data_IF_807822907407
#
_entry.id   IF_807822907407
#
_cell.length_a   1.000
_cell.length_b   1.000
_cell.length_c   1.000
_cell.angle_alpha   90.00
_cell.angle_beta   90.00
_cell.angle_gamma   90.00
#
_symmetry.space_group_name_H-M   'P 1'
#
loop_
_entity.id
_entity.type
_entity.pdbx_description
1 polymer ?
#
# COMPACT_ATOMS: atom_id res chain seq x y z
N UNK A 1 -2.97 18.93 -3.03
CA UNK A 1 -3.56 17.93 -4.15
C UNK A 1 -4.82 17.31 -3.74
N UNK A 2 -6.00 17.06 -4.35
CA UNK A 2 -6.86 16.04 -3.13
C UNK A 2 -6.23 14.72 -3.53
N UNK A 3 -6.42 13.80 -2.83
CA UNK A 3 -5.92 12.60 -2.17
C UNK A 3 -7.27 12.17 -2.87
N UNK A 4 -7.20 11.14 -4.39
CA UNK A 4 -8.36 10.43 -4.64
C UNK A 4 -8.44 8.40 -4.64
N UNK A 5 -8.66 8.24 -3.70
CA UNK A 5 -8.79 6.83 -2.97
C UNK A 5 -8.57 6.18 -4.52
N UNK A 6 -9.46 6.02 -5.46
CA UNK A 6 -9.78 4.94 -6.92
C UNK A 6 -8.53 4.75 -7.59
N UNK A 7 -8.15 6.30 -7.84
CA UNK A 7 -6.95 6.37 -8.72
C UNK A 7 -5.86 5.61 -7.91
N UNK A 8 -5.63 5.39 -6.75
CA UNK A 8 -4.65 5.35 -6.17
C UNK A 8 -4.59 3.97 -6.42
N UNK A 9 -5.98 3.10 -5.84
CA UNK A 9 -6.35 1.39 -5.54
C UNK A 9 -6.50 1.32 -7.23
N UNK A 10 -6.55 1.87 -8.41
CA UNK A 10 -6.31 1.20 -9.81
C UNK A 10 -4.74 1.09 -9.93
N UNK A 11 -3.95 2.19 -9.91
CA UNK A 11 -2.67 2.43 -9.92
C UNK A 11 -2.01 0.81 -9.33
N UNK A 12 -2.58 0.74 -7.88
CA UNK A 12 -1.87 -0.87 -7.33
C UNK A 12 -2.08 -2.03 -8.39
N UNK A 13 -3.58 -1.94 -8.64
CA UNK A 13 -4.12 -3.14 -9.32
C UNK A 13 -3.44 -2.96 -10.66
N UNK A 14 -2.86 -2.14 -11.60
CA UNK A 14 -2.54 -2.24 -12.69
C UNK A 14 -0.91 -2.11 -12.30
N UNK A 15 -0.14 -2.43 -11.43
CA UNK A 15 0.93 -2.37 -11.36
C UNK A 15 1.41 -4.24 -10.80
N UNK A 16 0.07 -4.68 -10.48
CA UNK A 16 -0.24 -6.10 -10.36
C UNK A 16 0.04 -6.33 -8.47
N UNK A 17 -0.48 -5.38 -7.95
CA UNK A 17 -0.44 -5.22 -6.46
C UNK A 17 -2.33 -5.18 -6.19
N UNK A 18 -1.93 -6.26 -5.12
CA UNK A 18 -2.95 -6.64 -4.28
C UNK A 18 -3.20 -5.65 -3.17
N UNK A 19 -4.16 -5.11 -3.41
CA UNK A 19 -5.01 -3.87 -2.00
C UNK A 19 -5.15 -4.21 -0.96
N UNK A 20 -5.43 -5.77 -0.96
CA UNK A 20 -5.19 -6.36 0.99
C UNK A 20 -4.11 -6.97 1.28
N UNK A 21 -2.62 -6.59 0.80
CA UNK A 21 -1.51 -6.15 0.79
C UNK A 21 -1.29 -5.36 2.05
N UNK A 22 -1.84 -4.13 1.79
CA UNK A 22 -1.89 -2.76 2.56
C UNK A 22 -2.29 -3.41 3.82
N UNK A 23 -3.10 -4.05 3.73
CA UNK A 23 -4.30 -4.62 5.34
C UNK A 23 -3.12 -4.90 6.40
N UNK A 24 -1.99 -5.60 6.16
CA UNK A 24 -0.94 -5.63 6.93
C UNK A 24 -0.49 -4.46 8.14
N UNK A 25 -0.93 -3.50 7.19
CA UNK A 25 -0.78 -1.94 8.05
C UNK A 25 -1.43 -1.72 9.25
N UNK A 26 -2.59 -2.39 9.70
CA UNK A 26 -3.56 -1.96 10.33
C UNK A 26 -2.60 -3.20 11.70
N UNK A 27 -2.20 -4.01 11.25
CA UNK A 27 -1.06 -4.84 12.68
C UNK A 27 -0.32 -4.26 12.99
N UNK A 28 0.79 -3.90 12.17
CA UNK A 28 2.26 -3.46 12.02
C UNK A 28 2.91 -2.46 11.05
N UNK A 29 3.69 -2.26 11.17
CA UNK A 29 4.78 -1.30 10.18
C UNK A 29 5.29 -2.58 9.89
N UNK A 30 5.15 -2.24 7.99
CA UNK A 30 5.83 -3.33 7.07
C UNK A 30 6.92 -2.57 6.20
N UNK A 31 7.78 -3.56 5.90
CA UNK A 31 8.63 -3.17 4.58
C UNK A 31 7.57 -3.41 3.22
N UNK A 32 8.90 -3.03 1.77
CA UNK A 32 7.66 -2.92 0.67
C UNK A 32 7.44 -4.10 0.16
N UNK A 33 8.31 -5.55 0.36
CA UNK A 33 7.99 -6.57 -0.17
C UNK A 33 6.85 -7.36 1.01
N UNK A 34 7.01 -6.81 2.07
CA UNK A 34 5.66 -7.76 3.09
C UNK A 34 4.44 -6.60 2.96
N UNK A 35 4.31 -5.80 2.47
CA UNK A 35 3.43 -4.72 1.14
C UNK A 35 2.91 -5.21 -0.13
N UNK A 36 3.97 -6.50 -0.64
CA UNK A 36 3.47 -7.09 -1.81
C UNK A 36 3.46 -5.86 -2.64
N UNK A 37 4.78 -4.75 -2.74
CA UNK A 37 5.49 -3.97 -3.63
C UNK A 37 6.46 -4.40 -4.31
N UNK A 38 6.22 -4.60 -5.42
CA UNK A 38 7.59 -5.19 -6.52
C UNK A 38 8.56 -4.80 -6.44
N UNK A 39 8.81 -3.27 -6.27
CA UNK A 39 9.98 -2.12 -5.73
C UNK A 39 9.81 -1.06 -4.82
N UNK A 40 10.62 -0.79 -4.41
CA UNK A 40 10.90 0.24 -3.14
C UNK A 40 9.88 1.92 -4.00
N UNK A 41 10.63 1.53 -5.32
CA UNK A 41 9.68 2.90 -5.78
C UNK A 41 8.27 3.02 -5.90
N UNK A 42 7.52 2.36 -5.60
CA UNK A 42 6.23 2.28 -5.20
C UNK A 42 5.83 2.68 -3.88
N UNK A 43 6.57 2.13 -3.13
CA UNK A 43 6.05 2.38 -1.69
C UNK A 43 6.60 4.24 -1.61
N UNK A 44 7.76 4.59 -2.03
CA UNK A 44 7.88 5.69 -1.90
C UNK A 44 7.04 6.64 -2.81
N UNK A 45 6.21 6.44 -4.06
CA UNK A 45 4.96 6.99 -4.74
C UNK A 45 3.89 6.86 -3.63
N UNK A 46 3.14 6.12 -3.37
CA UNK A 46 2.33 6.10 -1.86
C UNK A 46 2.35 6.66 -1.33
N UNK A 47 3.76 7.05 -0.51
CA UNK A 47 4.17 7.77 0.32
C UNK A 47 4.11 9.59 0.23
N UNK A 48 4.39 10.14 -1.16
CA UNK A 48 4.60 11.12 -1.39
C UNK A 48 2.73 11.40 -1.62
N UNK A 49 2.08 10.60 -1.98
CA UNK A 49 0.63 10.55 -2.04
C UNK A 49 0.04 10.63 -0.92
N UNK A 50 0.87 10.39 0.26
CA UNK A 50 0.30 10.15 1.66
C UNK A 50 -0.27 9.21 2.57
N UNK A 51 -0.37 8.24 1.58
CA UNK A 51 -1.04 7.20 1.76
C UNK A 51 0.38 6.11 2.64
N UNK A 52 1.63 5.86 2.40
CA UNK A 52 2.46 5.58 3.63
C UNK A 52 2.92 6.70 4.02
N UNK A 53 3.57 6.25 5.12
CA UNK A 53 4.48 7.33 5.78
C UNK A 53 5.79 6.35 6.04
N UNK A 54 7.04 7.09 5.70
CA UNK A 54 8.10 6.18 6.29
C UNK A 54 8.10 6.34 7.93
N UNK A 55 8.59 4.80 8.55
CA UNK A 55 8.58 5.53 10.00
C UNK A 55 9.92 4.80 10.32
N UNK A 56 10.92 4.34 9.46
CA UNK A 56 12.68 4.11 9.61
C UNK A 56 13.07 2.96 9.20
N UNK A 57 13.88 2.33 9.66
CA UNK A 57 15.12 1.21 8.53
C UNK A 57 14.83 0.06 9.49
N UNK A 58 14.68 -0.82 8.76
CA UNK A 58 14.42 -2.55 9.62
C UNK A 58 15.73 -2.72 9.16
N UNK A 59 16.61 -3.21 9.86
CA UNK A 59 18.06 -4.15 8.95
C UNK A 59 17.31 -5.40 9.07
N UNK A 60 17.73 -6.30 7.91
CA UNK A 60 17.51 -7.12 7.42
C UNK A 60 18.69 -8.41 8.01
N UNK A 61 19.99 -7.90 7.42
CA UNK A 61 21.09 -8.22 7.67
C UNK A 61 22.45 -7.69 8.25
N UNK A 62 23.70 -8.10 7.80
CA UNK A 62 24.27 -7.22 8.46
C UNK A 62 24.84 -5.72 7.21
N UNK A 63 24.13 -6.17 6.39
CA UNK A 63 24.67 -5.04 5.29
C UNK A 63 23.38 -4.73 4.56
N UNK A 64 22.27 -4.62 4.75
CA UNK A 64 21.32 -4.51 4.27
C UNK A 64 20.27 -3.82 5.07
N UNK A 65 19.50 -2.84 4.89
CA UNK A 65 18.59 -2.21 5.80
C UNK A 65 17.21 -2.30 4.54
N UNK A 66 16.03 -2.24 4.84
CA UNK A 66 14.83 -1.79 4.05
C UNK A 66 14.27 -0.28 5.07
N UNK A 67 13.40 0.09 4.39
CA UNK A 67 13.02 1.09 4.82
C UNK A 67 11.12 0.60 4.99
N UNK A 68 11.05 0.69 6.65
CA UNK A 68 9.68 0.64 7.24
C UNK A 68 8.78 1.46 6.97
N UNK A 69 7.46 0.97 6.22
CA UNK A 69 6.37 1.73 6.36
C UNK A 69 5.75 1.66 7.30
N UNK A 70 4.76 3.11 7.60
CA UNK A 70 3.48 2.80 8.11
C UNK A 70 2.65 3.55 7.62
N UNK A 71 1.26 3.49 8.30
CA UNK A 71 0.00 4.74 7.74
C UNK A 71 0.39 5.76 7.51
N UNK A 72 0.07 6.47 6.54
CA UNK A 72 -0.27 7.92 5.86
C UNK A 72 -1.25 8.45 6.64
N UNK A 73 -1.28 9.86 6.03
CA UNK A 73 -2.59 10.27 6.76
C UNK A 73 -3.54 9.89 5.34
N UNK A 74 -3.85 9.78 4.29
CA UNK A 74 -4.49 9.04 3.67
C UNK A 74 -5.23 7.71 3.61
N UNK A 75 -4.08 6.86 4.34
CA UNK A 75 -4.28 5.30 4.26
C UNK A 75 -5.81 4.76 5.25
N UNK A 76 -6.48 5.90 5.85
CA UNK A 76 -7.60 5.22 6.54
C UNK A 76 -8.90 5.76 5.51
N UNK A 77 -8.84 6.62 4.85
CA UNK A 77 -9.22 6.94 3.83
C UNK A 77 -9.49 6.32 2.11
N UNK A 78 -8.33 5.84 1.80
CA UNK A 78 -7.92 4.52 0.86
C UNK A 78 -8.17 3.12 1.63
N UNK A 79 -8.49 2.45 2.82
CA UNK A 79 -8.40 1.50 3.16
C UNK A 79 -10.63 1.16 3.49
N UNK A 80 -11.19 2.52 3.70
CA UNK A 80 -12.49 2.73 3.55
C UNK A 80 -13.18 2.88 2.59
N UNK A 81 -12.24 3.22 1.62
CA UNK A 81 -13.19 3.33 -0.06
C UNK A 81 -12.69 1.85 -0.21
N UNK A 82 -11.90 1.79 -0.23
CA UNK A 82 -11.83 0.08 -0.42
C UNK A 82 -12.23 -0.68 0.09
N UNK A 83 -12.85 -1.16 1.05
CA UNK A 83 -13.58 -1.62 2.14
C UNK A 83 -15.00 -1.69 1.66
N UNK A 84 -15.93 -0.53 1.37
CA UNK A 84 -16.94 -0.17 0.56
C UNK A 84 -17.18 -0.83 -1.05
N UNK A 85 -16.02 -0.65 -1.33
CA UNK A 85 -16.27 -0.92 -3.12
C UNK A 85 -15.55 -2.50 -3.28
N UNK A 86 -15.15 -3.04 -2.60
CA UNK A 86 -14.27 -4.87 -2.09
C UNK A 86 -14.39 -5.43 -3.41
N UNK A 87 -15.63 -5.64 -3.44
CA UNK A 87 -16.03 -6.99 -4.21
C UNK A 87 -16.22 -6.09 -5.63
N UNK A 88 -17.14 -5.19 -5.60
CA UNK A 88 -16.95 -4.70 -6.89
C UNK A 88 -15.28 -4.38 -7.80
N UNK A 89 -14.44 -3.45 -7.20
CA UNK A 89 -12.95 -3.57 -7.53
C UNK A 89 -12.47 -4.58 -7.72
N UNK A 90 -12.86 -5.62 -6.92
CA UNK A 90 -12.14 -7.10 -7.09
C UNK A 90 -12.30 -8.06 -8.47
N UNK A 91 -14.19 -8.08 -8.77
CA UNK A 91 -14.87 -8.35 -10.01
C UNK A 91 -14.03 -7.80 -11.35
N UNK A 92 -14.38 -6.08 -11.36
CA UNK A 92 -13.62 -5.39 -12.35
C UNK A 92 -12.27 -5.74 -12.66
N UNK A 93 -11.77 -6.32 -11.94
CA UNK A 93 -9.65 -6.35 -11.76
C UNK A 93 -9.62 -7.74 -12.14
N UNK A 94 -10.71 -8.84 -11.89
CA UNK A 94 -10.29 -10.16 -12.24
C UNK A 94 -10.02 -10.79 -10.58
N UNK A 95 -9.70 -10.17 -9.52
CA UNK A 95 -8.65 -10.63 -8.53
C UNK A 95 -10.20 -11.73 -7.80
N UNK A 96 -9.12 -12.19 -7.01
CA UNK A 96 -10.07 -13.67 -6.72
C UNK A 96 -10.52 -12.76 -4.85
N UNK A 97 -11.74 -13.17 -4.46
CA UNK A 97 -12.86 -12.52 -3.82
C UNK A 97 -12.46 -12.80 -2.54
#
# INVERSE_FOLDING_TARGET
>A
MSFRPRDTLRKLVDAGIDPDSLLILEKKKADYLELGLPRQGIAKSLALEGVLKFEGRRRINYHKYHNEWGRGIYYPMLMDHYKQNREELRRACGLPL
#
